data_IF_987597609879
#
_entry.id   IF_987597609879
#
_cell.length_a   1.000
_cell.length_b   1.000
_cell.length_c   1.000
_cell.angle_alpha   90.00
_cell.angle_beta   90.00
_cell.angle_gamma   90.00
#
_symmetry.space_group_name_H-M   'P 1'
#
loop_
_entity.id
_entity.type
_entity.pdbx_description
1 polymer ?
#
# COMPACT_ATOMS: atom_id res chain seq x y z
N UNK A 1 27.80 -3.10 5.19
CA UNK A 1 26.75 -3.80 5.84
C UNK A 1 25.84 -4.73 5.48
N UNK A 2 26.19 -5.67 4.80
CA UNK A 2 25.28 -6.41 4.59
C UNK A 2 24.76 -7.07 5.89
N UNK A 3 23.15 -6.74 6.05
CA UNK A 3 22.73 -7.72 6.66
C UNK A 3 21.22 -8.33 6.80
N UNK A 4 20.86 -8.89 5.51
CA UNK A 4 19.93 -9.81 4.95
C UNK A 4 19.87 -11.37 4.83
N UNK A 5 20.87 -12.22 5.35
CA UNK A 5 21.73 -13.03 4.63
C UNK A 5 20.54 -14.65 5.12
N UNK A 6 19.92 -14.16 6.17
CA UNK A 6 19.24 -15.26 6.85
C UNK A 6 17.29 -15.34 6.08
N UNK A 7 17.05 -14.34 5.47
CA UNK A 7 15.54 -14.11 5.55
C UNK A 7 15.12 -15.00 3.80
N UNK A 8 15.90 -15.80 3.66
CA UNK A 8 15.78 -16.29 2.42
C UNK A 8 15.05 -17.84 2.01
N UNK A 9 14.74 -18.63 3.29
CA UNK A 9 13.80 -19.63 2.98
C UNK A 9 12.75 -18.61 3.61
N UNK A 10 12.57 -17.72 4.39
CA UNK A 10 11.26 -17.67 5.35
C UNK A 10 10.50 -16.84 4.21
N UNK A 11 11.42 -16.09 3.49
CA UNK A 11 10.44 -15.14 2.36
C UNK A 11 9.87 -15.86 1.21
N UNK A 12 10.53 -16.71 0.72
CA UNK A 12 9.87 -17.97 -0.34
C UNK A 12 8.77 -18.58 0.15
N UNK A 13 8.97 -19.02 1.40
CA UNK A 13 7.48 -19.97 2.58
C UNK A 13 6.86 -18.81 2.74
N UNK A 14 6.69 -17.18 2.93
CA UNK A 14 5.63 -16.84 3.04
C UNK A 14 5.42 -16.13 1.50
N UNK A 15 5.56 -16.34 0.48
CA UNK A 15 5.01 -15.84 -0.64
C UNK A 15 4.25 -16.97 -1.01
N UNK A 16 4.97 -18.51 -0.60
CA UNK A 16 4.14 -19.51 -1.16
C UNK A 16 2.42 -19.51 -0.38
N UNK A 17 2.70 -19.49 1.07
CA UNK A 17 1.57 -19.92 1.99
C UNK A 17 0.57 -18.10 1.51
N UNK A 18 1.09 -16.74 1.24
CA UNK A 18 0.17 -15.84 0.21
C UNK A 18 -0.60 -16.10 -0.93
N UNK A 19 -0.12 -17.33 -1.92
CA UNK A 19 -0.65 -17.90 -2.68
C UNK A 19 -1.69 -19.24 -2.24
N UNK A 20 -1.77 -19.48 -1.39
CA UNK A 20 -2.39 -20.59 -0.66
C UNK A 20 -4.32 -20.20 -0.62
N UNK A 21 -4.92 -20.99 -1.02
CA UNK A 21 -6.89 -20.70 -0.99
C UNK A 21 -6.72 -20.26 0.48
N UNK A 22 -7.60 -19.35 0.91
CA UNK A 22 -8.03 -19.11 2.25
C UNK A 22 -9.81 -18.88 2.22
N UNK A 23 -10.60 -18.87 3.56
CA UNK A 23 -11.53 -19.05 3.21
C UNK A 23 -12.38 -17.29 3.55
N UNK A 24 -11.41 -16.13 3.61
CA UNK A 24 -11.08 -15.11 3.57
C UNK A 24 -10.52 -14.30 2.09
N UNK A 25 -9.94 -14.90 1.31
CA UNK A 25 -9.60 -14.81 -0.06
C UNK A 25 -10.28 -14.88 -1.06
N UNK A 26 -11.06 -14.34 -2.30
CA UNK A 26 -11.51 -14.59 -3.41
C UNK A 26 -10.81 -15.23 -4.27
N UNK A 27 -11.22 -16.12 -5.26
CA UNK A 27 -10.38 -16.54 -6.44
C UNK A 27 -10.00 -15.52 -7.29
N UNK A 28 -10.20 -14.51 -7.25
CA UNK A 28 -9.99 -13.26 -8.38
C UNK A 28 -8.81 -12.76 -7.97
N UNK A 29 -9.04 -12.53 -6.16
CA UNK A 29 -8.16 -11.81 -5.53
C UNK A 29 -7.09 -12.82 -5.29
N UNK A 30 -6.96 -13.92 -5.19
CA UNK A 30 -5.72 -14.70 -5.26
C UNK A 30 -5.09 -14.88 -6.46
N UNK A 31 -5.52 -14.67 -7.82
CA UNK A 31 -5.06 -14.88 -9.13
C UNK A 31 -4.10 -13.17 -9.22
N UNK A 32 -4.85 -12.41 -8.50
CA UNK A 32 -4.41 -11.12 -8.81
C UNK A 32 -3.27 -10.82 -8.00
N UNK A 33 -3.40 -11.58 -6.58
CA UNK A 33 -2.12 -11.13 -5.40
C UNK A 33 -0.89 -11.71 -6.14
N UNK A 34 -0.93 -13.49 -7.28
CA UNK A 34 -0.14 -14.08 -7.53
C UNK A 34 0.47 -13.54 -8.40
N UNK A 35 0.39 -12.51 -9.60
CA UNK A 35 0.92 -11.71 -10.16
C UNK A 35 2.23 -10.40 -9.20
N UNK A 36 1.47 -9.91 -8.58
CA UNK A 36 2.09 -9.25 -7.86
C UNK A 36 3.57 -10.07 -6.86
N UNK A 37 3.36 -11.33 -6.24
CA UNK A 37 4.43 -12.23 -5.75
C UNK A 37 5.10 -12.79 -7.03
N UNK A 38 4.69 -13.15 -8.03
CA UNK A 38 5.86 -13.41 -8.92
C UNK A 38 6.70 -12.00 -9.60
N UNK A 39 6.41 -11.21 -9.59
CA UNK A 39 7.35 -10.05 -9.96
C UNK A 39 8.15 -9.83 -8.85
N UNK A 40 7.65 -10.14 -7.26
CA UNK A 40 8.31 -9.92 -6.16
C UNK A 40 9.41 -10.77 -5.99
N UNK A 41 8.97 -12.31 -6.44
CA UNK A 41 10.14 -13.46 -6.41
C UNK A 41 11.04 -12.75 -7.64
N UNK A 42 10.83 -12.71 -8.76
CA UNK A 42 11.61 -11.68 -10.06
C UNK A 42 12.22 -10.85 -9.79
N UNK A 43 12.39 -10.10 -8.90
CA UNK A 43 13.15 -8.82 -7.99
C UNK A 43 14.38 -9.82 -7.08
N UNK A 44 13.77 -10.89 -6.25
CA UNK A 44 14.84 -10.90 -5.81
C UNK A 44 15.59 -11.86 -6.00
N UNK A 45 15.20 -12.89 -6.81
CA UNK A 45 15.95 -14.16 -7.42
C UNK A 45 16.80 -13.77 -8.78
N UNK A 46 16.38 -12.47 -9.29
CA UNK A 46 17.11 -12.45 -11.02
C UNK A 46 17.33 -10.96 -10.52
N UNK A 47 16.96 -10.34 -10.24
CA UNK A 47 17.47 -8.55 -10.41
C UNK A 47 18.48 -8.07 -9.15
N UNK A 48 17.91 -8.32 -8.23
CA UNK A 48 19.10 -8.62 -7.01
C UNK A 48 20.22 -8.80 -7.11
N UNK A 49 20.30 -10.39 -7.51
CA UNK A 49 21.86 -10.59 -7.67
C UNK A 49 22.54 -10.48 -9.19
N UNK A 50 21.80 -10.03 -9.98
CA UNK A 50 22.57 -9.62 -11.48
C UNK A 50 23.20 -8.26 -10.96
N UNK A 51 22.49 -7.34 -10.06
CA UNK A 51 22.91 -6.02 -9.51
C UNK A 51 24.44 -6.01 -8.76
N UNK A 52 24.10 -7.55 -8.30
CA UNK A 52 25.72 -7.53 -7.26
C UNK A 52 26.80 -7.78 -8.04
N UNK A 53 26.52 -8.68 -9.13
CA UNK A 53 27.73 -9.03 -10.29
C UNK A 53 28.12 -8.00 -10.87
N UNK A 54 27.69 -7.00 -11.26
CA UNK A 54 27.98 -5.89 -12.24
C UNK A 54 28.59 -4.54 -11.31
N UNK A 55 30.01 -4.68 -11.33
CA UNK A 55 30.23 -3.29 -10.00
C UNK A 55 29.82 -2.34 -10.77
N UNK A 56 30.17 -1.91 -12.36
CA UNK A 56 29.46 -0.68 -12.37
C UNK A 56 28.58 -0.31 -12.07
N UNK A 57 27.43 -1.17 -12.65
CA UNK A 57 25.89 -1.26 -12.30
C UNK A 57 25.63 -1.12 -10.70
N UNK A 58 26.22 -1.38 -10.01
CA UNK A 58 26.11 -0.91 -8.29
C UNK A 58 26.30 0.02 -7.88
N UNK A 59 27.47 0.45 -8.62
CA UNK A 59 27.85 2.05 -8.54
C UNK A 59 26.79 3.14 -8.89
N UNK A 60 26.43 3.03 -10.15
CA UNK A 60 25.35 3.75 -10.82
C UNK A 60 24.06 3.60 -9.39
N UNK A 61 23.74 2.31 -9.24
CA UNK A 61 22.51 2.54 -8.57
C UNK A 61 22.36 2.82 -7.34
N UNK A 62 23.74 2.63 -6.37
CA UNK A 62 23.67 3.09 -5.05
C UNK A 62 23.49 4.50 -5.11
N UNK A 63 24.09 5.39 -6.27
CA UNK A 63 24.16 6.54 -6.33
C UNK A 63 22.69 7.41 -6.51
N UNK A 64 22.51 6.62 -7.66
CA UNK A 64 20.82 6.82 -8.12
C UNK A 64 19.88 6.60 -6.80
N UNK A 65 20.13 6.06 -6.09
CA UNK A 65 19.84 5.07 -4.88
C UNK A 65 19.15 6.21 -3.76
N UNK A 66 20.82 7.08 -3.32
CA UNK A 66 20.85 7.93 -2.37
C UNK A 66 20.16 9.41 -3.30
N UNK A 67 20.18 9.49 -4.23
CA UNK A 67 19.72 10.74 -4.87
C UNK A 67 18.01 10.60 -4.53
N UNK A 68 17.27 9.70 -5.09
CA UNK A 68 16.09 9.52 -4.99
C UNK A 68 15.27 9.26 -3.44
N UNK A 69 16.15 8.42 -2.60
CA UNK A 69 15.53 8.52 -1.15
C UNK A 69 15.77 9.94 -0.65
N UNK A 70 16.70 10.40 -0.75
CA UNK A 70 16.60 12.38 -0.40
C UNK A 70 15.82 13.17 -0.91
N UNK A 71 15.12 12.81 -1.79
CA UNK A 71 14.25 13.67 -2.92
C UNK A 71 12.66 12.98 -2.17
N UNK A 72 12.71 11.61 -1.92
CA UNK A 72 11.29 11.17 -1.56
C UNK A 72 10.96 12.01 -0.23
N UNK A 73 12.09 11.42 1.05
CA UNK A 73 12.37 12.26 2.18
C UNK A 73 11.64 13.50 2.32
N UNK A 74 11.91 14.22 1.19
CA UNK A 74 11.50 15.93 0.96
C UNK A 74 9.80 16.14 -0.24
N UNK A 75 9.89 15.11 -0.30
CA UNK A 75 8.27 15.64 -0.62
C UNK A 75 7.24 16.45 0.36
N UNK A 76 7.32 17.52 -0.17
CA UNK A 76 5.94 18.36 0.36
C UNK A 76 4.87 18.66 -0.31
N UNK A 77 3.32 18.66 0.20
CA UNK A 77 2.24 18.89 -0.73
C UNK A 77 2.51 19.80 -1.80
N UNK A 78 2.92 20.33 -2.70
CA UNK A 78 3.19 21.52 -3.25
C UNK A 78 3.69 21.39 -5.12
N UNK A 79 2.82 21.71 -5.57
CA UNK A 79 2.87 21.33 -7.03
C UNK A 79 4.62 21.21 -7.79
N UNK A 80 4.92 22.64 -7.20
CA UNK A 80 6.58 22.53 -8.13
C UNK A 80 6.87 21.61 -7.62
N UNK A 81 7.02 21.22 -6.13
CA UNK A 81 7.86 20.09 -5.16
C UNK A 81 7.45 18.47 -6.23
N UNK A 82 6.76 18.50 -5.89
CA UNK A 82 5.92 17.29 -7.06
C UNK A 82 6.27 17.38 -8.58
N UNK A 83 6.09 18.21 -9.39
CA UNK A 83 6.85 18.19 -10.38
C UNK A 83 8.01 18.28 -10.87
N UNK A 84 8.84 18.94 -10.01
CA UNK A 84 10.32 18.50 -9.95
C UNK A 84 11.38 16.96 -9.41
N UNK A 85 10.63 16.42 -8.27
CA UNK A 85 10.77 15.40 -8.16
C UNK A 85 9.92 13.96 -8.78
N UNK A 86 9.23 14.53 -9.44
CA UNK A 86 8.61 13.38 -10.73
C UNK A 86 9.80 13.79 -12.13
N UNK A 87 10.44 14.83 -12.65
CA UNK A 87 10.99 14.83 -13.17
C UNK A 87 12.56 14.26 -13.05
N UNK A 88 12.93 14.70 -11.71
CA UNK A 88 14.39 14.19 -10.95
C UNK A 88 14.70 12.69 -11.65
N UNK A 89 13.26 12.27 -11.04
CA UNK A 89 13.30 10.42 -10.83
C UNK A 89 13.14 9.88 -11.86
N UNK A 90 12.04 10.82 -13.23
CA UNK A 90 11.96 10.20 -14.60
C UNK A 90 13.10 10.29 -14.98
N UNK A 91 14.14 11.22 -15.30
CA UNK A 91 15.13 11.65 -15.74
C UNK A 91 16.45 10.54 -15.38
N UNK A 92 16.75 9.88 -13.42
CA UNK A 92 17.01 8.66 -13.21
C UNK A 92 16.96 8.06 -13.85
N UNK A 93 15.39 7.18 -13.93
CA UNK A 93 14.61 5.77 -14.49
C UNK A 93 15.06 5.82 -15.77
N UNK A 94 15.16 6.78 -17.05
CA UNK A 94 15.73 7.01 -18.19
C UNK A 94 16.96 6.87 -18.18
N UNK A 95 18.27 7.29 -17.89
CA UNK A 95 19.43 7.28 -17.32
C UNK A 95 19.61 5.63 -17.24
N UNK A 96 18.96 5.36 -15.93
CA UNK A 96 19.21 3.74 -15.82
C UNK A 96 19.24 2.63 -16.56
N UNK A 97 18.15 3.07 -17.47
CA UNK A 97 17.10 2.55 -18.58
C UNK A 97 17.95 2.16 -20.23
N UNK A 98 18.84 3.10 -20.43
CA UNK A 98 19.92 3.55 -21.45
C UNK A 98 21.28 2.81 -21.03
N UNK A 99 21.40 2.40 -19.74
CA UNK A 99 22.67 1.88 -19.52
C UNK A 99 22.35 0.26 -19.16
N UNK A 100 20.80 -0.73 -18.88
CA UNK A 100 20.67 -1.51 -18.58
C UNK A 100 19.00 -2.03 -18.05
N UNK A 101 18.37 -2.46 -18.61
CA UNK A 101 16.88 -2.79 -18.52
C UNK A 101 17.48 -3.45 -16.78
N UNK A 102 17.72 -4.40 -16.40
CA UNK A 102 17.93 -4.88 -14.87
C UNK A 102 18.38 -3.73 -14.24
N UNK A 103 18.96 -2.87 -14.29
CA UNK A 103 19.21 -1.42 -13.70
C UNK A 103 18.13 -0.83 -13.52
N UNK A 104 17.24 -0.72 -14.52
CA UNK A 104 16.09 0.13 -14.80
C UNK A 104 15.02 -0.05 -13.43
N UNK A 105 14.74 -1.71 -14.23
CA UNK A 105 14.40 -2.88 -12.75
C UNK A 105 14.51 -2.56 -11.88
N UNK A 106 15.62 -2.19 -11.87
CA UNK A 106 16.21 -2.52 -10.04
C UNK A 106 15.79 -0.97 -9.21
N UNK A 107 16.15 0.54 -10.13
CA UNK A 107 16.49 1.49 -9.76
C UNK A 107 14.49 2.39 -9.29
N UNK A 108 13.96 1.47 -10.29
CA UNK A 108 12.04 1.32 -10.09
C UNK A 108 11.53 0.75 -8.89
N UNK A 109 12.02 -0.20 -8.60
CA UNK A 109 11.79 -1.02 -7.40
C UNK A 109 12.20 -0.42 -6.26
N UNK A 110 13.47 -0.08 -6.12
CA UNK A 110 14.28 0.75 -5.11
C UNK A 110 13.19 2.31 -4.80
N UNK A 111 12.73 2.42 -5.83
CA UNK A 111 11.56 4.01 -5.50
C UNK A 111 10.09 3.60 -4.95
N UNK A 112 9.66 2.32 -5.22
CA UNK A 112 8.43 1.73 -4.86
C UNK A 112 9.03 1.51 -3.33
N UNK A 113 9.86 0.78 -2.93
CA UNK A 113 10.38 0.46 -1.53
C UNK A 113 10.34 1.64 -0.80
N UNK A 114 11.14 2.49 -1.53
CA UNK A 114 11.51 4.52 -0.91
C UNK A 114 10.43 5.08 -0.64
N UNK A 115 9.18 4.76 -1.74
CA UNK A 115 7.76 5.81 -1.24
C UNK A 115 6.77 4.72 -0.02
N UNK A 116 6.82 3.26 -0.35
CA UNK A 116 6.07 2.50 1.24
C UNK A 116 6.63 2.59 2.64
N UNK A 117 8.21 2.46 2.28
CA UNK A 117 8.89 3.28 3.77
C UNK A 117 8.16 4.43 4.45
N UNK A 118 8.44 5.33 3.92
CA UNK A 118 8.09 6.56 3.31
C UNK A 118 6.77 6.33 4.34
N UNK A 119 5.51 5.86 3.71
CA UNK A 119 4.57 5.77 4.13
C UNK A 119 4.22 5.32 5.09
N UNK A 120 4.95 4.38 5.80
CA UNK A 120 5.15 3.59 6.99
C UNK A 120 5.11 4.78 8.15
N UNK A 121 6.14 5.19 7.78
CA UNK A 121 6.97 6.48 8.95
C UNK A 121 5.93 7.83 8.97
N UNK A 122 5.93 8.63 7.45
CA UNK A 122 4.76 9.69 7.86
C UNK A 122 3.78 9.73 7.74
N UNK A 123 2.80 9.32 6.81
CA UNK A 123 1.78 8.66 6.44
C UNK A 123 0.70 8.03 7.26
N UNK A 124 1.92 7.19 8.40
CA UNK A 124 0.98 6.99 9.58
C UNK A 124 1.02 7.90 10.73
N UNK A 125 2.48 8.71 10.46
CA UNK A 125 1.57 9.84 11.76
C UNK A 125 0.53 11.16 10.60
N UNK A 126 1.03 11.43 10.12
CA UNK A 126 0.19 12.19 9.09
C UNK A 126 -0.37 11.79 7.69
N UNK A 127 -1.44 11.42 7.68
CA UNK A 127 -2.43 10.67 6.34
C UNK A 127 -2.18 11.78 4.97
N UNK A 128 -1.98 13.04 5.49
CA UNK A 128 -1.99 14.07 4.25
C UNK A 128 -0.82 14.06 3.75
N UNK A 129 0.31 13.39 4.24
CA UNK A 129 1.01 13.26 3.07
C UNK A 129 1.41 12.45 2.43
N UNK A 130 0.22 11.36 1.93
CA UNK A 130 0.15 10.25 0.96
C UNK A 130 -0.01 10.65 -0.19
N UNK A 131 -0.86 12.20 -0.20
CA UNK A 131 -1.26 12.68 -1.27
C UNK A 131 0.09 13.00 -2.19
N UNK A 132 1.06 13.91 -1.65
CA UNK A 132 2.22 14.03 -2.68
C UNK A 132 2.91 12.66 -3.01
N UNK A 133 3.21 11.91 -1.89
CA UNK A 133 3.88 10.69 -2.70
C UNK A 133 2.72 9.82 -3.82
N UNK A 134 1.78 9.73 -3.52
CA UNK A 134 0.67 8.83 -4.68
C UNK A 134 0.91 9.88 -5.50
N UNK A 135 0.84 11.21 -5.97
CA UNK A 135 0.81 12.26 -7.40
C UNK A 135 2.66 11.90 -8.28
N UNK A 136 3.20 11.56 -7.29
CA UNK A 136 4.70 11.24 -7.65
C UNK A 136 4.67 9.89 -8.18
N UNK A 137 3.94 8.87 -7.76
CA UNK A 137 3.61 7.56 -7.67
C UNK A 137 2.98 7.51 -9.26
N UNK A 138 1.79 7.52 -9.54
CA UNK A 138 0.95 8.24 -10.24
C UNK A 138 1.62 8.54 -12.08
N UNK A 139 2.14 9.65 -11.64
CA UNK A 139 2.74 10.25 -12.68
C UNK A 139 4.22 9.95 -13.02
N UNK A 140 4.67 8.73 -12.21
CA UNK A 140 6.02 7.93 -12.64
C UNK A 140 5.64 6.86 -13.38
N UNK A 141 4.59 6.61 -12.64
CA UNK A 141 3.88 4.95 -13.43
C UNK A 141 3.13 5.30 -15.08
N UNK A 142 2.71 6.70 -15.47
CA UNK A 142 1.99 7.09 -16.41
C UNK A 142 3.45 7.20 -17.50
N UNK A 143 4.56 7.30 -17.05
CA UNK A 143 5.54 7.63 -18.11
C UNK A 143 6.46 6.52 -17.79
N UNK A 144 6.57 5.08 -17.26
CA UNK A 144 7.05 3.94 -17.06
C UNK A 144 6.71 3.25 -16.91
N UNK A 145 6.18 2.16 -17.98
CA UNK A 145 5.21 1.18 -17.81
C UNK A 145 6.21 0.10 -16.71
N UNK A 146 4.79 -1.10 -15.50
CA UNK A 146 5.22 -1.66 -15.09
C UNK A 146 5.36 -0.84 -13.71
N UNK A 147 5.83 0.15 -13.21
CA UNK A 147 6.07 1.04 -12.23
C UNK A 147 5.40 0.48 -11.34
N UNK A 148 3.95 1.42 -11.80
CA UNK A 148 2.48 1.15 -11.13
C UNK A 148 2.72 -0.67 -10.55
N UNK A 149 2.05 -1.69 -11.45
CA UNK A 149 2.93 -2.89 -10.61
C UNK A 149 4.03 -3.24 -9.36
N UNK A 150 4.70 -2.64 -9.66
CA UNK A 150 6.18 -2.98 -8.46
C UNK A 150 5.54 -1.91 -7.38
N UNK A 151 5.00 -1.06 -7.67
CA UNK A 151 4.58 0.10 -6.49
C UNK A 151 3.29 -1.15 -5.37
N UNK A 152 2.60 -1.63 -6.26
CA UNK A 152 1.43 -2.48 -5.24
C UNK A 152 1.72 -3.54 -4.99
N UNK A 153 2.88 -4.14 -5.69
CA UNK A 153 3.30 -5.48 -4.97
C UNK A 153 4.02 -5.14 -3.89
N UNK A 154 4.86 -4.00 -3.92
CA UNK A 154 5.71 -3.73 -2.48
C UNK A 154 4.30 -3.56 -1.24
N UNK A 155 3.51 -2.13 -2.33
CA UNK A 155 2.20 -2.55 -0.81
C UNK A 155 1.76 -3.83 -0.08
N UNK A 156 1.26 -4.38 -1.22
CA UNK A 156 0.59 -5.93 -0.84
C UNK A 156 1.67 -6.70 0.41
N UNK A 157 3.08 -6.71 -0.31
CA UNK A 157 3.80 -7.27 0.77
C UNK A 157 3.99 -6.72 2.29
N UNK A 158 3.50 -5.72 2.17
CA UNK A 158 3.61 -4.44 3.62
C UNK A 158 2.42 -4.75 4.24
N UNK A 159 1.19 -4.65 3.47
CA UNK A 159 0.15 -4.45 3.89
C UNK A 159 -0.85 -5.76 3.15
N UNK A 160 -0.92 -7.06 3.73
CA UNK A 160 -2.00 -8.40 2.95
C UNK A 160 -3.10 -7.77 2.54
N UNK A 161 -3.71 -6.43 3.32
CA UNK A 161 -5.12 -6.11 3.50
C UNK A 161 -5.64 -5.16 2.02
N UNK A 162 -4.49 -5.14 1.34
CA UNK A 162 -4.88 -4.40 -0.09
C UNK A 162 -5.43 -5.63 -0.71
N UNK A 163 -5.10 -6.87 -0.71
CA UNK A 163 -5.96 -7.74 -1.40
C UNK A 163 -6.84 -8.46 -0.08
N UNK A 164 -7.81 -8.05 0.27
CA UNK A 164 -8.36 -8.80 1.53
C UNK A 164 -8.24 -9.94 1.58
N UNK A 165 -7.22 -10.67 2.86
CA UNK A 165 -6.88 -11.63 3.69
C UNK A 165 -6.82 -11.73 4.48
N UNK A 166 -7.54 -12.56 5.70
CA UNK A 166 -6.94 -12.83 7.00
C UNK A 166 -6.24 -13.83 7.18
N UNK A 167 -5.56 -14.12 8.48
CA UNK A 167 -4.29 -15.25 8.33
C UNK A 167 -4.86 -16.13 9.49
N UNK A 168 -6.24 -16.15 10.15
CA UNK A 168 -6.35 -16.58 11.37
C UNK A 168 -7.54 -17.74 10.97
N UNK A 169 -7.18 -18.08 9.82
CA UNK A 169 -7.67 -19.54 9.22
C UNK A 169 -7.18 -21.01 9.08
N UNK A 170 -5.76 -21.05 10.10
CA UNK A 170 -4.79 -21.99 10.13
C UNK A 170 -4.92 -22.20 11.83
N UNK A 171 -5.24 -23.04 12.07
CA UNK A 171 -5.14 -23.18 13.84
C UNK A 171 -3.39 -23.77 13.96
N UNK A 172 -2.62 -24.38 13.33
CA UNK A 172 -1.41 -24.94 13.09
C UNK A 172 -0.36 -24.08 12.85
N UNK A 173 -0.49 -23.14 12.53
CA UNK A 173 0.36 -21.76 12.08
C UNK A 173 0.78 -21.28 13.33
N UNK A 174 1.99 -20.88 13.75
CA UNK A 174 2.53 -20.33 14.51
C UNK A 174 1.85 -19.08 14.30
N UNK A 175 1.70 -18.27 15.92
CA UNK A 175 2.00 -17.17 16.34
C UNK A 175 2.92 -15.92 15.33
N UNK A 176 3.98 -15.93 15.16
CA UNK A 176 5.09 -15.35 14.61
C UNK A 176 5.31 -15.41 13.21
N UNK A 177 4.79 -16.92 13.11
CA UNK A 177 4.52 -17.06 11.45
C UNK A 177 3.63 -16.56 10.64
N UNK A 178 2.03 -16.35 12.03
CA UNK A 178 0.87 -15.47 11.23
C UNK A 178 1.31 -13.59 11.77
N UNK A 179 1.81 -13.46 12.51
CA UNK A 179 2.42 -12.38 12.19
C UNK A 179 3.13 -11.66 11.49
N UNK A 180 4.23 -12.28 10.95
CA UNK A 180 5.06 -12.45 9.71
C UNK A 180 4.13 -11.95 8.42
N UNK A 181 3.37 -12.84 8.26
CA UNK A 181 2.27 -12.83 7.18
C UNK A 181 1.38 -11.27 7.12
N UNK A 182 1.21 -11.21 8.08
CA UNK A 182 -0.10 -9.82 8.63
C UNK A 182 0.52 -9.13 8.16
N UNK A 183 2.39 -8.18 8.13
CA UNK A 183 2.79 -7.76 8.00
C UNK A 183 3.40 -6.99 9.52
N UNK A 184 3.15 -7.56 10.07
CA UNK A 184 4.11 -6.76 11.87
C UNK A 184 5.45 -6.99 11.72
N UNK A 185 6.26 -6.02 12.85
CA UNK A 185 7.54 -5.76 12.34
C UNK A 185 7.94 -5.88 13.64
N UNK A 186 8.98 -5.74 14.22
CA UNK A 186 9.71 -5.62 14.99
C UNK A 186 10.03 -4.40 15.41
N UNK A 187 9.29 -4.22 16.80
CA UNK A 187 9.75 -2.58 17.30
C UNK A 187 10.74 -2.57 18.03
N UNK A 188 11.99 -3.75 18.55
CA UNK A 188 13.05 -4.26 18.51
C UNK A 188 13.77 -5.34 17.61
N UNK A 189 14.65 -5.23 16.80
CA UNK A 189 15.46 -6.57 15.97
C UNK A 189 16.00 -7.27 16.46
N UNK A 190 16.69 -6.67 17.48
CA UNK A 190 17.72 -7.28 18.43
C UNK A 190 17.00 -8.16 19.86
N UNK A 191 15.84 -7.60 20.01
CA UNK A 191 15.59 -8.31 20.98
C UNK A 191 14.20 -9.24 20.79
N UNK A 192 14.38 -9.37 18.99
CA UNK A 192 13.08 -9.63 18.62
C UNK A 192 11.87 -9.21 19.00
N UNK A 193 11.70 -8.40 19.53
CA UNK A 193 9.97 -8.14 20.03
C UNK A 193 9.61 -7.64 18.89
N UNK A 194 8.12 -7.76 19.12
CA UNK A 194 7.49 -6.83 18.08
C UNK A 194 6.66 -6.17 18.66
N UNK A 195 6.13 -4.97 17.47
CA UNK A 195 5.50 -3.84 17.63
C UNK A 195 4.12 -4.42 18.23
N UNK A 196 3.63 -2.96 19.06
CA UNK A 196 2.11 -3.42 19.73
C UNK A 196 1.09 -3.73 18.59
N UNK A 197 -0.08 -3.98 18.78
CA UNK A 197 -1.29 -3.87 18.10
C UNK A 197 -1.78 -2.37 17.56
N UNK A 198 -1.35 -1.12 18.23
CA UNK A 198 -2.41 0.06 18.04
C UNK A 198 -0.86 0.31 17.20
N UNK A 199 0.63 0.35 17.10
CA UNK A 199 1.61 0.57 16.25
C UNK A 199 1.29 0.00 15.20
N UNK A 200 0.76 -1.29 15.02
CA UNK A 200 0.78 -2.24 14.01
C UNK A 200 -0.68 -1.82 13.12
N UNK A 201 -1.85 -1.38 13.31
CA UNK A 201 -3.03 -0.97 12.96
C UNK A 201 -3.10 0.46 12.15
N UNK A 202 -1.68 1.58 13.48
CA UNK A 202 -1.47 2.79 12.64
C UNK A 202 -0.99 2.44 11.43
N UNK A 203 0.26 1.57 11.30
CA UNK A 203 1.17 1.21 10.11
C UNK A 203 0.50 0.91 9.10
N UNK A 204 -0.68 -0.25 9.37
CA UNK A 204 -1.33 -0.65 7.89
C UNK A 204 -2.64 0.84 7.53
N UNK A 205 -2.59 1.38 8.56
CA UNK A 205 -4.11 2.40 8.13
C UNK A 205 -2.77 3.62 7.39
N UNK A 206 -2.11 3.82 7.91
CA UNK A 206 -0.64 4.34 6.89
C UNK A 206 -0.87 3.41 5.90
N UNK A 207 -0.22 2.64 5.16
CA UNK A 207 -0.65 2.32 3.80
C UNK A 207 -1.55 1.93 3.08
N UNK A 208 -2.64 1.57 4.28
CA UNK A 208 -3.98 1.92 2.97
C UNK A 208 -4.20 3.53 2.70
N UNK A 209 -3.78 4.18 3.11
CA UNK A 209 -4.07 5.69 3.29
C UNK A 209 -2.80 5.88 2.38
N UNK A 210 -1.73 5.78 2.07
CA UNK A 210 -1.12 5.97 0.36
C UNK A 210 -1.95 5.24 -0.35
N UNK A 211 -2.26 3.72 -0.41
CA UNK A 211 -2.96 3.42 -1.50
C UNK A 211 -4.10 3.90 -2.21
N UNK A 212 -5.10 4.54 -1.03
CA UNK A 212 -6.50 4.98 -1.12
C UNK A 212 -5.77 6.97 -2.11
N UNK A 213 -5.01 7.46 -1.80
CA UNK A 213 -4.41 8.27 -1.93
C UNK A 213 -3.92 7.78 -4.08
N UNK A 214 -3.11 6.74 -4.37
CA UNK A 214 -2.87 6.38 -5.45
C UNK A 214 -4.24 6.26 -6.55
N UNK A 215 -4.75 5.51 -5.73
CA UNK A 215 -6.22 4.83 -6.75
C UNK A 215 -7.05 6.43 -7.02
N UNK A 216 -7.43 7.24 -5.90
CA UNK A 216 -8.05 8.05 -5.96
C UNK A 216 -7.27 9.47 -6.67
N UNK A 217 -6.04 9.36 -6.77
CA UNK A 217 -5.56 10.51 -8.00
C UNK A 217 -5.40 10.89 -9.13
N UNK A 218 -5.94 12.01 -9.85
CA UNK A 218 -6.29 12.20 -10.90
C UNK A 218 -4.68 12.68 -12.08
N UNK A 219 -3.82 12.67 -12.64
CA UNK A 219 -3.30 12.73 -13.30
C UNK A 219 -2.87 14.35 -13.43
N UNK A 220 -2.08 15.04 -13.95
CA UNK A 220 -2.13 16.49 -13.96
C UNK A 220 -2.56 16.26 -15.97
N UNK A 221 -3.05 17.41 -16.46
CA UNK A 221 -3.79 17.53 -17.11
C UNK A 221 -2.89 17.32 -18.60
N UNK A 222 -3.16 16.76 -19.27
CA UNK A 222 -2.23 15.85 -20.33
C UNK A 222 -1.23 14.71 -20.43
N UNK A 223 -1.11 14.34 -18.99
CA UNK A 223 -0.47 12.85 -18.50
C UNK A 223 -1.27 11.57 -18.75
N UNK A 224 -2.84 11.77 -19.46
CA UNK A 224 -3.65 10.86 -19.36
C UNK A 224 -4.22 10.30 -18.24
N UNK A 225 -4.67 9.03 -18.13
CA UNK A 225 -5.78 8.56 -17.04
C UNK A 225 -4.63 7.83 -16.01
N UNK A 226 -5.37 8.05 -14.71
CA UNK A 226 -4.35 6.65 -13.78
C UNK A 226 -4.39 5.51 -13.99
N UNK A 227 -3.18 5.10 -14.00
CA UNK A 227 -2.97 3.54 -14.70
C UNK A 227 -3.39 2.35 -13.40
N UNK A 228 -3.75 3.04 -12.33
CA UNK A 228 -4.47 2.29 -11.28
C UNK A 228 -5.71 3.22 -10.73
N UNK A 229 -6.84 2.87 -11.44
CA UNK A 229 -7.83 4.00 -11.23
C UNK A 229 -8.64 3.76 -9.77
N UNK A 230 -9.75 4.30 -9.68
CA UNK A 230 -10.81 4.52 -8.70
C UNK A 230 -11.55 3.16 -8.76
N UNK A 231 -11.64 2.39 -9.80
CA UNK A 231 -12.29 1.03 -9.09
C UNK A 231 -11.42 0.03 -8.65
N UNK A 232 -10.54 -0.24 -8.61
CA UNK A 232 -9.30 -0.72 -7.97
C UNK A 232 -10.61 -0.56 -6.21
N UNK A 233 -10.32 0.52 -6.03
CA UNK A 233 -10.75 1.08 -4.72
C UNK A 233 -11.90 0.56 -4.56
N UNK A 234 -12.95 0.63 -5.34
CA UNK A 234 -14.32 -0.12 -5.46
C UNK A 234 -14.40 -1.66 -5.11
N UNK A 235 -13.15 -2.25 -6.21
CA UNK A 235 -13.68 -4.08 -5.86
C UNK A 235 -12.96 -3.81 -4.49
N UNK A 236 -11.78 -3.34 -4.24
CA UNK A 236 -11.50 -3.62 -2.91
C UNK A 236 -12.17 -3.31 -1.17
N UNK A 237 -13.45 -2.38 -1.51
CA UNK A 237 -14.48 -2.34 -0.75
C UNK A 237 -15.15 -3.24 -0.57
N UNK A 238 -15.47 -3.73 -2.27
CA UNK A 238 -16.65 -5.03 -2.13
C UNK A 238 -16.06 -6.28 -1.68
N UNK A 239 -14.96 -6.63 -1.47
CA UNK A 239 -13.94 -7.67 -1.54
C UNK A 239 -13.93 -7.50 0.14
N UNK A 240 -13.42 -6.94 0.97
CA UNK A 240 -13.67 -7.08 2.27
C UNK A 240 -15.18 -6.72 2.91
N UNK A 241 -15.74 -5.97 2.91
CA UNK A 241 -17.66 -5.91 2.75
C UNK A 241 -18.03 -7.84 2.39
N UNK A 242 -17.31 -8.05 1.86
CA UNK A 242 -17.76 -9.54 1.36
C UNK A 242 -17.08 -10.93 2.20
N UNK A 243 -16.61 -10.60 3.35
CA UNK A 243 -15.44 -11.47 4.30
C UNK A 243 -16.04 -11.15 5.61
N UNK A 244 -16.41 -11.89 6.52
CA UNK A 244 -16.59 -11.36 7.85
C UNK A 244 -15.90 -10.00 8.54
N UNK A 245 -15.41 -9.24 9.42
CA UNK A 245 -15.08 -8.17 9.77
C UNK A 245 -14.33 -8.47 10.97
N UNK A 246 -13.05 -8.14 10.98
CA UNK A 246 -11.97 -8.37 12.25
C UNK A 246 -11.49 -7.45 12.88
N UNK A 247 -11.45 -7.17 14.00
CA UNK A 247 -10.92 -6.13 15.12
C UNK A 247 -10.42 -4.61 13.89
N UNK A 248 -8.97 -5.09 12.96
CA UNK A 248 -8.56 -4.00 12.53
C UNK A 248 -9.19 -3.60 11.15
N UNK A 249 -10.42 -4.34 10.59
CA UNK A 249 -11.40 -4.35 9.70
C UNK A 249 -12.04 -2.47 9.89
N UNK A 250 -12.43 -1.74 10.20
CA UNK A 250 -12.76 -0.34 10.59
C UNK A 250 -12.25 0.44 10.55
N UNK A 251 -10.72 0.55 11.04
CA UNK A 251 -9.51 0.68 10.91
C UNK A 251 -9.27 1.33 9.40
N UNK A 252 -9.06 0.26 8.49
CA UNK A 252 -8.80 -0.15 7.35
C UNK A 252 -9.52 0.77 6.31
N UNK A 253 -11.01 0.33 6.21
CA UNK A 253 -12.10 1.06 5.59
C UNK A 253 -12.50 2.55 5.86
N UNK A 254 -12.08 3.18 7.15
CA UNK A 254 -12.37 4.70 7.32
C UNK A 254 -10.73 5.12 7.17
N UNK A 255 -9.55 4.49 6.97
CA UNK A 255 -8.11 4.93 6.65
C UNK A 255 -8.63 5.56 4.71
N UNK A 256 -9.10 4.59 4.33
CA UNK A 256 -9.10 4.74 2.90
C UNK A 256 -10.81 5.46 2.44
N UNK A 257 -11.69 5.57 3.28
CA UNK A 257 -12.77 6.53 3.12
C UNK A 257 -12.43 7.74 3.20
N UNK A 258 -11.25 8.21 4.63
CA UNK A 258 -10.73 9.34 4.41
C UNK A 258 -9.90 9.94 3.74
N UNK A 259 -9.32 9.22 2.95
CA UNK A 259 -8.64 9.66 1.36
C UNK A 259 -9.16 9.63 0.24
N UNK A 260 -10.01 8.54 -0.18
CA UNK A 260 -10.50 8.23 -1.57
C UNK A 260 -12.22 8.70 -1.63
N UNK A 261 -12.49 8.54 -0.17
CA UNK A 261 -14.29 8.60 0.04
C UNK A 261 -14.76 9.45 -0.85
N UNK A 262 -14.67 10.89 -1.02
CA UNK A 262 -15.21 11.92 -1.59
C UNK A 262 -15.22 11.65 -3.27
N UNK A 263 -14.11 11.54 -3.43
CA UNK A 263 -13.67 10.69 -5.31
C UNK A 263 -14.37 9.29 -5.15
N UNK A 264 -14.55 8.67 -4.09
CA UNK A 264 -15.37 7.30 -4.81
C UNK A 264 -16.87 7.82 -4.43
N UNK A 265 -17.37 8.38 -4.06
CA UNK A 265 -18.78 9.30 -3.78
C UNK A 265 -19.11 9.97 -5.22
N UNK A 266 -18.41 10.58 -5.38
CA UNK A 266 -18.35 11.93 -6.86
C UNK A 266 -18.56 10.18 -8.09
N UNK A 267 -17.71 9.16 -8.17
CA UNK A 267 -17.38 7.88 -9.28
C UNK A 267 -18.87 7.43 -9.07
N UNK A 268 -19.30 6.96 -7.64
CA UNK A 268 -20.33 5.65 -7.53
C UNK A 268 -21.30 6.41 -6.41
N UNK A 269 -22.21 7.95 -6.96
CA UNK A 269 -23.12 8.78 -5.99
C UNK A 269 -24.17 7.85 -5.81
N UNK A 270 -24.49 6.65 -6.43
CA UNK A 270 -25.71 6.15 -6.35
C UNK A 270 -25.57 4.75 -5.30
N UNK A 271 -24.30 4.18 -5.58
CA UNK A 271 -24.27 2.76 -4.92
C UNK A 271 -23.10 2.60 -4.03
N UNK A 272 -22.16 4.13 -3.64
CA UNK A 272 -21.66 3.70 -2.46
C UNK A 272 -22.47 4.25 -1.50
N UNK A 273 -23.43 4.94 -1.48
CA UNK A 273 -24.14 5.12 -0.36
C UNK A 273 -24.92 4.04 0.29
N UNK A 274 -25.30 3.23 -0.29
CA UNK A 274 -26.03 1.65 -0.67
C UNK A 274 -24.58 0.82 0.17
N UNK A 275 -23.82 0.87 0.04
CA UNK A 275 -22.34 0.08 0.54
C UNK A 275 -22.21 0.77 2.23
N UNK A 276 -22.04 2.14 2.45
CA UNK A 276 -21.79 3.14 3.62
C UNK A 276 -22.84 2.33 4.55
N UNK A 277 -24.25 2.24 4.12
CA UNK A 277 -25.48 1.76 4.59
C UNK A 277 -25.03 0.76 5.37
N UNK A 278 -24.75 -0.47 4.58
CA UNK A 278 -24.54 -2.03 4.90
C UNK A 278 -23.67 -2.05 5.45
N UNK A 279 -22.36 -1.49 5.66
CA UNK A 279 -21.49 -1.16 6.57
C UNK A 279 -21.61 -0.91 8.19
N UNK A 280 -22.25 0.42 8.42
CA UNK A 280 -23.20 1.14 9.59
C UNK A 280 -24.45 -0.01 9.95
N UNK A 281 -25.37 -0.60 9.48
CA UNK A 281 -26.20 -1.38 9.71
C UNK A 281 -26.15 -3.02 10.16
N UNK A 282 -25.20 -3.33 9.27
CA UNK A 282 -24.98 -4.92 9.40
C UNK A 282 -23.56 -5.33 9.57
N UNK A 283 -22.83 -4.53 8.72
CA UNK A 283 -20.97 -5.35 9.07
C UNK A 283 -20.48 -5.16 10.39
N UNK A 284 -20.67 -3.81 10.43
CA UNK A 284 -19.95 -2.92 12.33
C UNK A 284 -20.82 -3.75 13.09
N UNK A 285 -21.84 -4.47 13.02
CA UNK A 285 -22.86 -4.58 14.33
C UNK A 285 -21.95 -6.34 14.20
N UNK A 286 -21.61 -7.04 13.11
CA UNK A 286 -20.51 -8.66 13.25
C UNK A 286 -19.59 -8.63 14.25
N UNK A 287 -18.68 -7.14 14.51
CA UNK A 287 -17.91 -7.16 15.56
C UNK A 287 -18.58 -6.59 16.58
N UNK A 288 -19.76 -7.19 17.46
CA UNK A 288 -20.59 -6.82 18.37
C UNK A 288 -19.85 -7.45 20.12
N UNK A 289 -19.29 -7.45 20.71
CA UNK A 289 -18.63 -8.26 21.95
C UNK A 289 -16.90 -8.06 21.46
N UNK A 290 -16.23 -7.36 20.59
CA UNK A 290 -14.98 -7.87 20.22
C UNK A 290 -14.39 -6.50 20.71
N UNK A 291 -13.67 -6.21 21.87
CA UNK A 291 -13.13 -5.55 22.81
C UNK A 291 -11.99 -4.63 22.35
N UNK A 292 -11.56 -5.30 21.03
CA UNK A 292 -10.09 -4.98 20.60
C UNK A 292 -10.81 -4.35 19.24
N UNK A 293 -12.00 -4.05 18.84
CA UNK A 293 -12.60 -3.47 17.49
C UNK A 293 -13.46 -2.28 17.96
N UNK A 294 -13.60 -2.30 19.46
CA UNK A 294 -14.61 -1.15 19.59
C UNK A 294 -14.02 0.29 19.18
N UNK A 295 -12.59 0.51 19.52
CA UNK A 295 -12.54 2.36 19.30
C UNK A 295 -12.15 2.31 17.97
N UNK A 296 -12.39 1.20 16.76
CA UNK A 296 -11.93 1.69 15.67
C UNK A 296 -13.39 1.56 15.09
N UNK A 297 -14.09 0.48 15.39
CA UNK A 297 -15.57 0.75 14.90
C UNK A 297 -16.44 1.49 15.55
N UNK A 298 -16.53 2.68 16.46
CA UNK A 298 -16.81 3.57 16.61
C UNK A 298 -16.18 4.82 15.90
N UNK A 299 -15.18 5.16 15.75
CA UNK A 299 -14.63 6.12 14.79
C UNK A 299 -15.20 6.02 13.38
N UNK A 300 -15.51 4.61 12.78
CA UNK A 300 -16.03 4.49 11.56
C UNK A 300 -17.18 5.05 11.64
N UNK A 301 -18.48 4.19 12.75
CA UNK A 301 -19.43 4.67 12.67
C UNK A 301 -19.97 6.19 12.82
N UNK A 302 -18.93 7.27 13.26
CA UNK A 302 -19.28 8.31 13.88
C UNK A 302 -18.80 9.09 12.43
N UNK A 303 -17.52 8.51 11.49
CA UNK A 303 -17.34 8.57 10.21
C UNK A 303 -18.83 9.31 9.32
N UNK A 304 -19.30 7.92 9.20
CA UNK A 304 -20.44 7.76 8.70
C UNK A 304 -21.97 8.36 9.21
N UNK A 305 -21.93 8.57 10.43
CA UNK A 305 -23.16 9.17 10.77
C UNK A 305 -22.61 10.64 10.43
N UNK A 306 -21.53 11.43 10.41
CA UNK A 306 -21.16 12.52 9.67
C UNK A 306 -21.63 13.10 8.43
N UNK A 307 -21.49 11.72 7.66
CA UNK A 307 -22.09 11.56 5.86
C UNK A 307 -23.86 11.72 6.05
N UNK A 308 -23.92 10.57 6.98
CA UNK A 308 -25.57 10.47 6.56
C UNK A 308 -26.11 11.90 7.17
N UNK A 309 -25.66 12.41 7.74
CA UNK A 309 -26.31 14.13 8.32
C UNK A 309 -26.21 15.13 7.14
N UNK A 310 -24.69 15.13 6.69
CA UNK A 310 -24.61 16.62 5.96
C UNK A 310 -24.49 15.82 4.44
N UNK A 311 -24.33 14.58 3.87
CA UNK A 311 -24.73 14.26 2.56
C UNK A 311 -22.88 14.40 1.77
N UNK A 312 -21.75 14.73 2.70
CA UNK A 312 -20.68 14.85 2.24
C UNK A 312 -19.72 13.63 3.42
N UNK A 313 -19.12 13.09 2.65
CA UNK A 313 -17.61 12.66 2.97
C UNK A 313 -16.80 13.39 3.61
N UNK A 314 -16.18 13.18 4.76
CA UNK A 314 -15.27 14.12 5.72
C UNK A 314 -13.71 13.44 4.49
N UNK A 315 -13.10 14.28 3.75
CA UNK A 315 -11.70 14.51 2.60
C UNK A 315 -10.46 15.24 4.16
N UNK A 316 -9.57 14.03 3.81
CA UNK A 316 -8.52 14.82 4.04
C UNK A 316 -7.57 15.48 3.13
N UNK A 317 -7.67 17.34 3.62
CA UNK A 317 -7.14 18.24 3.02
C UNK A 317 -6.14 17.78 1.89
N UNK A 318 -5.99 18.63 0.70
CA UNK A 318 -4.49 18.26 0.34
C UNK A 318 -4.47 17.28 -0.76
N UNK A 319 -5.95 17.17 -1.55
CA UNK A 319 -5.98 15.63 -2.18
C UNK A 319 -5.54 17.15 -3.87
N UNK A 320 -5.69 17.95 -3.66
CA UNK A 320 -4.74 18.68 -4.72
C UNK A 320 -3.95 19.53 -3.89
N UNK A 321 -3.02 19.60 -4.93
CA UNK A 321 -1.54 20.60 -4.14
C UNK A 321 -1.81 22.21 -3.96
#
# INVERSE_FOLDING_TARGET
MNNDFSLTSCYLSNIMILQQKSSTLSIKGLEEAGKYFDLLKKFKEQIKPAIAQHAEWKQGAMKSRMKLKRMIGQLVNKRETIMRITNDAHTIFSDCQRTSDILYEWIMNFTAKALVEQAETEVTVKPSTAYPLAHVTVMLATKHAGFMDIVIARLIKHCPYLIPRYFDDDPKRSPDETRKLMGYKYSDKEAKQWEDAVQYKEHMSGLISLWAAIVQTAPEPGMGENPYPIQHGWTWLARICNIPPRAITPALINSFLEIAGERMLATYPRQLPKVLQLIMQQYLPLLAGDKDAVAAATRLSSYLETYATSGKLGAIEGSRY
#
